data_IF_649204458668
#
_entry.id   IF_649204458668
#
_cell.length_a   1.000
_cell.length_b   1.000
_cell.length_c   1.000
_cell.angle_alpha   90.00
_cell.angle_beta   90.00
_cell.angle_gamma   90.00
#
_symmetry.space_group_name_H-M   'P 1'
#
loop_
_entity.id
_entity.type
_entity.pdbx_description
1 polymer ?
#
# COMPACT_ATOMS: atom_id res chain seq x y z
N UNK A 1 12.49 3.69 11.49
CA UNK A 1 11.84 2.74 12.87
C UNK A 1 11.68 1.20 11.83
N UNK A 2 10.98 0.48 12.88
CA UNK A 2 11.34 -1.43 12.24
C UNK A 2 10.03 -1.12 11.33
N UNK A 3 8.97 -0.44 10.75
CA UNK A 3 8.53 0.00 9.89
C UNK A 3 8.95 -0.31 8.81
N UNK A 4 10.14 0.60 8.58
CA UNK A 4 10.62 1.29 6.95
C UNK A 4 11.35 -0.53 6.32
N UNK A 5 11.85 -1.23 6.86
CA UNK A 5 12.01 -2.67 6.50
C UNK A 5 11.55 -3.67 5.70
N UNK A 6 9.62 -3.33 6.29
CA UNK A 6 8.85 -3.90 5.21
C UNK A 6 7.89 -3.42 4.06
N UNK A 7 8.74 -2.19 4.15
CA UNK A 7 8.24 -0.98 2.84
C UNK A 7 9.61 -1.32 2.34
N UNK A 8 10.57 -1.89 2.42
CA UNK A 8 11.37 -1.37 0.77
C UNK A 8 11.45 -2.69 0.25
N UNK A 9 11.46 -1.92 -1.54
CA UNK A 9 11.15 -2.54 -2.71
C UNK A 9 11.51 -3.75 -3.20
N UNK A 10 10.61 -4.72 -2.83
CA UNK A 10 11.01 -5.98 -3.46
C UNK A 10 11.40 -6.94 -2.53
N UNK A 11 11.22 -6.60 -1.15
CA UNK A 11 12.11 -7.04 0.15
C UNK A 11 10.60 -8.48 0.43
N UNK A 12 9.67 -8.66 0.09
CA UNK A 12 8.72 -9.82 0.23
C UNK A 12 8.86 -10.03 -1.73
N UNK A 13 8.37 -11.62 -2.08
CA UNK A 13 8.43 -12.16 -3.71
C UNK A 13 7.10 -12.35 -3.65
N UNK A 14 5.99 -11.88 -2.60
CA UNK A 14 4.37 -12.75 -2.74
C UNK A 14 3.76 -12.14 -1.96
N UNK A 15 2.60 -12.02 -1.70
CA UNK A 15 1.60 -11.77 -0.66
C UNK A 15 1.80 -13.04 0.30
N UNK A 16 1.35 -14.36 0.23
CA UNK A 16 2.36 -15.12 0.83
C UNK A 16 3.52 -15.83 1.55
N UNK A 17 4.73 -14.85 1.07
CA UNK A 17 5.94 -14.36 1.91
C UNK A 17 5.48 -13.77 2.44
N UNK A 18 4.73 -12.30 2.60
CA UNK A 18 4.44 -11.07 3.02
C UNK A 18 3.66 -11.92 4.49
N UNK A 19 2.53 -12.58 4.03
CA UNK A 19 1.76 -12.82 5.60
C UNK A 19 2.84 -13.68 6.49
N UNK A 20 3.24 -14.79 6.16
CA UNK A 20 4.18 -15.50 7.08
C UNK A 20 5.27 -14.89 7.89
N UNK A 21 5.58 -13.90 7.00
CA UNK A 21 7.04 -13.21 7.55
C UNK A 21 6.31 -12.69 8.63
N UNK A 22 4.82 -11.78 8.38
CA UNK A 22 4.51 -10.68 9.33
C UNK A 22 3.59 -11.33 10.63
N UNK A 23 2.99 -12.90 10.07
CA UNK A 23 2.73 -13.61 11.36
C UNK A 23 3.38 -14.13 12.37
N UNK A 24 4.63 -14.07 12.05
CA UNK A 24 6.25 -14.39 12.98
C UNK A 24 6.61 -13.66 13.93
N UNK A 25 7.49 -13.62 14.72
CA UNK A 25 8.26 -12.93 15.28
C UNK A 25 8.58 -11.19 14.91
N UNK A 26 8.61 -11.27 13.62
CA UNK A 26 8.81 -9.96 12.73
C UNK A 26 7.48 -8.93 13.20
N UNK A 27 6.54 -9.27 12.97
CA UNK A 27 5.24 -8.60 13.32
C UNK A 27 5.30 -8.02 14.31
N UNK A 28 5.31 -8.85 15.41
CA UNK A 28 5.63 -8.82 17.20
C UNK A 28 6.17 -7.87 16.97
N UNK A 29 8.09 -7.49 16.42
CA UNK A 29 8.37 -6.45 16.87
C UNK A 29 8.44 -5.61 16.30
N UNK A 30 7.43 -5.30 15.51
CA UNK A 30 7.23 -4.20 14.65
C UNK A 30 6.17 -3.35 15.55
N UNK A 31 5.15 -4.64 15.74
CA UNK A 31 4.17 -4.00 16.17
C UNK A 31 4.39 -3.14 17.89
N UNK A 32 5.29 -3.88 18.38
CA UNK A 32 5.60 -3.50 19.59
C UNK A 32 6.89 -2.22 19.83
N UNK A 33 7.47 -1.86 18.61
CA UNK A 33 8.25 -0.82 18.09
C UNK A 33 7.47 0.62 18.51
N UNK A 34 5.99 0.61 18.29
CA UNK A 34 4.80 1.52 18.51
C UNK A 34 4.59 2.08 19.81
N UNK A 35 5.51 0.97 20.90
CA UNK A 35 4.75 1.62 22.17
C UNK A 35 6.06 2.53 22.66
N UNK A 36 6.99 2.93 21.71
CA UNK A 36 8.00 3.96 22.08
C UNK A 36 7.51 5.16 21.56
N UNK A 37 6.45 5.20 20.97
CA UNK A 37 5.87 6.49 19.87
C UNK A 37 4.58 6.82 20.44
N UNK A 38 4.07 6.19 21.50
CA UNK A 38 2.79 6.68 22.49
C UNK A 38 1.28 6.11 21.39
N UNK A 39 1.95 4.85 20.94
CA UNK A 39 1.08 4.11 19.99
C UNK A 39 1.05 2.40 20.64
N UNK A 40 -0.43 1.95 20.08
CA UNK A 40 0.06 0.75 20.36
C UNK A 40 -0.54 -0.23 19.24
N UNK A 41 0.77 -1.03 18.89
CA UNK A 41 0.01 -2.02 17.81
C UNK A 41 -0.57 -3.27 17.71
N UNK A 42 -1.81 -3.01 17.40
CA UNK A 42 -3.13 -3.77 17.51
C UNK A 42 -2.73 -5.12 16.58
N UNK A 43 -2.75 -4.94 14.96
CA UNK A 43 -2.76 -5.88 14.57
C UNK A 43 -2.11 -5.57 12.46
N UNK A 44 -1.87 -6.09 12.02
CA UNK A 44 -0.69 -5.52 10.69
C UNK A 44 -1.73 -6.32 9.57
N UNK A 45 -2.24 -5.86 8.72
CA UNK A 45 -2.99 -5.49 7.20
C UNK A 45 -2.18 -5.88 6.43
N UNK A 46 -3.00 -6.83 5.45
CA UNK A 46 -2.54 -6.59 4.01
C UNK A 46 -3.00 -5.53 3.41
N UNK A 47 -1.72 -5.02 2.12
CA UNK A 47 -2.35 -3.46 1.59
C UNK A 47 -1.68 -4.38 -0.37
N UNK A 48 -1.96 -5.76 -0.40
CA UNK A 48 -1.67 -6.28 -1.58
C UNK A 48 0.06 -5.68 -1.86
N UNK A 49 0.05 -6.06 -3.57
CA UNK A 49 0.78 -5.58 -4.18
C UNK A 49 0.66 -4.23 -5.12
N UNK A 50 1.56 -3.41 -4.95
CA UNK A 50 2.10 -2.10 -5.30
C UNK A 50 2.10 -2.13 -6.73
N UNK A 51 2.00 -1.62 -8.15
CA UNK A 51 2.33 -1.31 -9.69
C UNK A 51 1.82 -0.33 -10.29
N UNK A 52 2.61 0.00 -10.94
CA UNK A 52 2.70 1.38 -11.16
C UNK A 52 1.07 1.23 -12.36
N UNK A 53 0.71 3.02 -12.69
CA UNK A 53 -0.38 3.06 -13.48
C UNK A 53 0.12 4.60 -14.24
N UNK A 54 -0.37 4.61 -15.81
CA UNK A 54 0.02 5.72 -16.07
C UNK A 54 -0.76 5.89 -17.72
N UNK A 55 -0.54 7.34 -17.98
CA UNK A 55 -1.53 7.81 -18.94
C UNK A 55 -1.03 7.82 -20.62
N UNK A 56 0.58 7.71 -20.50
CA UNK A 56 1.15 7.81 -21.60
C UNK A 56 1.62 6.42 -22.50
N UNK A 57 2.04 5.66 -21.62
CA UNK A 57 2.65 3.85 -22.45
C UNK A 57 2.65 3.02 -21.34
N UNK A 58 2.65 1.60 -22.03
CA UNK A 58 2.84 0.43 -21.30
C UNK A 58 4.24 0.29 -20.86
N UNK A 59 4.82 -0.06 -19.36
CA UNK A 59 5.92 -0.03 -19.07
C UNK A 59 6.30 -1.47 -18.34
N UNK A 60 7.47 -1.88 -20.03
CA UNK A 60 8.15 -3.18 -19.76
C UNK A 60 8.87 -3.23 -18.98
N UNK A 61 9.75 -2.04 -18.63
CA UNK A 61 11.63 -2.28 -17.69
C UNK A 61 11.70 -1.06 -17.36
N UNK A 62 12.64 -0.77 -16.38
CA UNK A 62 12.76 0.43 -15.65
C UNK A 62 13.29 1.70 -16.82
N UNK A 63 13.81 1.59 -17.44
CA UNK A 63 14.03 2.64 -18.67
C UNK A 63 12.75 3.23 -19.22
N UNK A 64 11.07 2.26 -19.19
CA UNK A 64 10.23 3.40 -19.64
C UNK A 64 9.65 4.18 -18.39
N UNK A 65 10.24 4.25 -17.26
CA UNK A 65 9.74 4.95 -16.25
C UNK A 65 10.40 6.61 -16.47
N UNK A 66 11.67 6.38 -17.21
CA UNK A 66 12.56 7.76 -17.31
C UNK A 66 11.52 8.94 -18.02
N UNK A 67 11.62 10.29 -16.42
CA UNK A 67 11.27 11.51 -16.91
C UNK A 67 9.94 11.40 -16.71
N UNK A 68 8.72 10.13 -16.62
CA UNK A 68 7.42 10.18 -15.98
C UNK A 68 6.95 10.88 -14.72
N UNK A 69 6.50 12.13 -14.80
CA UNK A 69 5.90 12.59 -13.63
C UNK A 69 5.27 11.76 -12.84
N UNK A 70 5.56 11.07 -11.92
CA UNK A 70 5.03 9.95 -10.85
C UNK A 70 4.33 10.48 -9.70
N UNK A 71 3.01 10.82 -9.09
CA UNK A 71 2.44 10.71 -7.80
C UNK A 71 2.99 9.51 -7.36
N UNK A 72 3.79 10.00 -5.98
CA UNK A 72 3.95 9.25 -4.78
C UNK A 72 3.43 9.20 -3.25
N UNK A 73 3.07 8.72 -2.76
CA UNK A 73 2.89 9.09 -1.25
C UNK A 73 3.86 9.56 -0.60
N UNK A 74 3.93 10.42 0.53
CA UNK A 74 4.82 11.00 0.89
C UNK A 74 5.62 10.45 2.30
N UNK A 75 6.22 9.88 1.37
CA UNK A 75 7.17 8.16 2.03
C UNK A 75 8.61 8.00 1.49
N UNK A 76 9.59 8.86 2.10
CA UNK A 76 11.44 9.04 1.42
C UNK A 76 11.60 7.89 0.83
N UNK A 77 10.90 6.20 1.30
CA UNK A 77 11.36 5.35 0.54
C UNK A 77 10.97 5.11 -1.01
N UNK A 78 9.71 5.80 -1.14
CA UNK A 78 9.01 5.63 -2.55
C UNK A 78 9.55 7.11 -3.16
N UNK A 79 10.03 8.13 -2.90
CA UNK A 79 10.90 9.59 -2.99
C UNK A 79 11.93 8.60 -3.96
N UNK A 80 12.90 7.94 -3.08
CA UNK A 80 13.78 7.55 -3.18
C UNK A 80 13.98 6.54 -4.53
N UNK A 81 13.06 5.55 -4.31
CA UNK A 81 12.43 4.71 -5.52
C UNK A 81 12.77 4.92 -6.51
N UNK A 82 11.62 6.10 -6.73
CA UNK A 82 11.28 6.54 -8.16
C UNK A 82 12.60 7.54 -8.99
N UNK A 83 13.49 7.94 -7.95
CA UNK A 83 14.42 8.91 -8.69
C UNK A 83 15.74 7.68 -9.05
N UNK A 84 15.70 6.62 -8.45
CA UNK A 84 16.22 5.88 -8.85
C UNK A 84 16.22 5.16 -10.10
N UNK A 85 14.49 4.67 -10.27
CA UNK A 85 14.19 4.18 -11.52
C UNK A 85 14.03 5.38 -12.46
N UNK A 86 14.15 6.54 -12.41
CA UNK A 86 14.59 7.59 -13.61
C UNK A 86 13.54 8.52 -13.79
N UNK A 87 12.19 8.24 -12.90
CA UNK A 87 11.55 9.22 -12.76
C UNK A 87 11.08 10.31 -11.89
N UNK A 88 10.29 11.18 -11.98
CA UNK A 88 9.76 12.19 -11.22
C UNK A 88 9.32 12.41 -10.82
N UNK A 89 9.21 12.22 -9.14
CA UNK A 89 7.94 11.54 -7.99
C UNK A 89 7.92 13.12 -7.30
N UNK A 90 6.62 13.57 -7.54
CA UNK A 90 5.61 14.35 -6.95
C UNK A 90 4.55 14.03 -5.39
N UNK A 91 5.20 14.32 -4.31
CA UNK A 91 4.43 13.92 -3.66
C UNK A 91 2.91 14.40 -3.42
N UNK A 92 1.90 13.44 -3.02
CA UNK A 92 0.71 14.22 -2.89
C UNK A 92 -0.54 13.10 -2.65
N UNK A 93 -1.84 13.66 -1.67
CA UNK A 93 -2.63 12.93 -1.84
C UNK A 93 -2.94 12.22 -2.42
N UNK A 94 -3.74 10.66 -2.10
CA UNK A 94 -4.89 9.82 -3.10
C UNK A 94 -5.64 10.33 -3.68
N UNK A 95 -6.32 11.35 -3.33
CA UNK A 95 -7.35 11.97 -3.61
C UNK A 95 -6.96 13.38 -4.03
N UNK A 96 -6.11 13.95 -4.80
CA UNK A 96 -5.66 15.10 -5.67
C UNK A 96 -5.11 13.88 -6.64
N UNK A 97 -4.68 12.83 -6.51
CA UNK A 97 -3.77 11.94 -7.87
C UNK A 97 -4.72 12.01 -9.05
N UNK A 98 -6.28 11.49 -8.96
CA UNK A 98 -7.12 11.77 -10.51
C UNK A 98 -6.57 12.82 -11.00
N UNK A 99 -7.34 14.18 -10.73
CA UNK A 99 -7.68 15.93 -10.94
C UNK A 99 -6.07 15.64 -11.50
N UNK A 100 -5.02 15.40 -10.54
CA UNK A 100 -3.52 15.70 -11.35
C UNK A 100 -3.27 15.22 -12.33
N UNK A 101 -3.70 13.71 -12.96
CA UNK A 101 -3.80 13.02 -13.84
C UNK A 101 -4.49 13.65 -14.97
N UNK A 102 -5.82 14.00 -15.46
CA UNK A 102 -6.28 14.48 -16.04
C UNK A 102 -6.06 15.82 -16.28
N UNK A 103 -5.66 16.82 -15.69
CA UNK A 103 -5.03 18.37 -15.96
C UNK A 103 -3.42 17.98 -16.63
N UNK A 104 -3.05 16.85 -16.76
CA UNK A 104 -1.54 16.08 -17.16
C UNK A 104 -0.43 16.87 -16.06
N UNK A 105 -0.82 17.49 -15.18
CA UNK A 105 0.54 17.54 -14.04
C UNK A 105 1.26 16.64 -13.77
N UNK A 106 0.66 15.20 -13.61
CA UNK A 106 1.45 14.29 -13.54
C UNK A 106 1.09 13.18 -14.39
N UNK A 107 1.92 12.34 -14.69
CA UNK A 107 1.82 10.83 -15.68
C UNK A 107 1.22 10.32 -14.95
N UNK A 108 1.52 9.58 -13.62
CA UNK A 108 0.54 8.32 -13.21
C UNK A 108 1.30 8.24 -11.70
N UNK A 109 1.26 7.34 -10.83
CA UNK A 109 1.91 6.61 -9.87
C UNK A 109 1.62 5.20 -9.69
N UNK A 110 1.77 5.09 -8.25
CA UNK A 110 1.91 3.61 -7.94
C UNK A 110 1.11 3.17 -6.80
N UNK A 111 -0.13 1.82 -7.01
CA UNK A 111 -0.48 1.47 -5.65
C UNK A 111 -0.94 -0.16 -6.12
N UNK A 112 -1.86 -0.40 -4.90
CA UNK A 112 -2.30 -2.02 -5.25
C UNK A 112 -3.90 -1.32 -6.26
N UNK A 113 -4.08 -2.93 -6.60
CA UNK A 113 -5.22 -3.05 -7.75
C UNK A 113 -6.69 -2.07 -7.24
N UNK A 114 -7.08 -2.68 -5.97
CA UNK A 114 -8.00 -2.23 -5.12
C UNK A 114 -8.10 -0.60 -5.23
N UNK A 115 -6.99 -0.14 -4.57
CA UNK A 115 -6.83 1.10 -4.64
C UNK A 115 -7.12 1.95 -6.00
N UNK A 116 -6.08 1.72 -6.50
CA UNK A 116 -6.77 2.06 -8.44
C UNK A 116 -7.77 2.17 -8.94
N UNK A 117 -9.13 1.33 -8.52
CA UNK A 117 -10.01 0.81 -8.58
C UNK A 117 -11.04 1.91 -7.99
N UNK A 118 -10.87 2.23 -6.35
CA UNK A 118 -11.41 2.85 -5.64
C UNK A 118 -11.33 4.41 -6.33
N UNK A 119 -10.48 4.54 -6.57
CA UNK A 119 -10.16 5.87 -6.50
C UNK A 119 -10.01 6.70 -8.11
N UNK A 120 -11.08 5.49 -8.76
CA UNK A 120 -11.15 5.85 -10.07
C UNK A 120 -10.20 6.08 -10.53
N UNK A 121 -8.94 5.98 -10.92
CA UNK A 121 -7.80 6.07 -11.24
C UNK A 121 -7.78 5.67 -12.93
N UNK A 122 -8.18 4.86 -13.14
CA UNK A 122 -8.28 3.89 -14.16
C UNK A 122 -9.05 4.57 -15.60
N UNK A 123 -9.90 5.63 -15.06
CA UNK A 123 -10.46 6.36 -15.63
C UNK A 123 -9.59 7.59 -16.32
N UNK A 124 -8.31 7.88 -15.87
CA UNK A 124 -7.43 8.73 -16.38
C UNK A 124 -6.34 8.22 -16.76
N UNK A 125 -5.87 6.88 -16.08
CA UNK A 125 -4.42 6.43 -16.58
C UNK A 125 -5.16 4.93 -16.93
N UNK A 126 -4.73 4.56 -18.66
CA UNK A 126 -5.14 3.51 -18.56
C UNK A 126 -4.07 2.40 -19.24
N UNK A 127 -2.79 2.80 -18.71
CA UNK A 127 -1.61 2.00 -19.14
C UNK A 127 -1.67 1.46 -17.40
N UNK A 128 -1.82 -0.04 -16.76
CA UNK A 128 -1.44 -0.89 -15.31
C UNK A 128 -0.07 -1.20 -16.00
N UNK A 129 0.83 -1.36 -15.05
CA UNK A 129 2.15 -2.32 -15.92
C UNK A 129 2.68 -2.99 -14.04
N UNK A 130 2.38 -4.53 -14.09
CA UNK A 130 2.54 -5.70 -12.76
C UNK A 130 3.67 -5.20 -12.52
N UNK A 131 4.39 -4.46 -11.84
CA UNK A 131 5.73 -4.54 -10.99
C UNK A 131 5.91 -5.28 -10.09
N UNK A 132 4.79 -5.48 -9.22
CA UNK A 132 4.95 -5.42 -7.94
C UNK A 132 5.83 -4.82 -6.97
N UNK A 133 6.49 -4.00 -7.27
CA UNK A 133 7.48 -3.53 -6.58
C UNK A 133 7.24 -3.51 -5.31
N UNK A 134 6.48 -3.18 -4.34
CA UNK A 134 6.12 -3.54 -3.20
C UNK A 134 5.29 -4.02 -2.58
N UNK A 135 4.98 -4.77 -1.46
CA UNK A 135 4.30 -5.53 -0.84
C UNK A 135 3.59 -4.54 1.08
N UNK A 136 3.66 -3.31 1.04
CA UNK A 136 3.99 -2.46 2.41
C UNK A 136 2.89 -3.08 3.02
N UNK A 137 2.80 -3.44 3.98
CA UNK A 137 1.41 -3.65 4.62
C UNK A 137 1.06 -2.71 5.49
N UNK A 138 0.09 -2.35 6.02
CA UNK A 138 -0.97 -1.68 6.76
C UNK A 138 -0.96 -2.02 8.23
N UNK A 139 -1.29 -1.48 9.05
CA UNK A 139 -0.68 -1.32 10.40
C UNK A 139 -1.67 -0.68 11.38
N UNK A 140 -3.00 -1.52 11.84
CA UNK A 140 -3.80 -1.00 12.71
C UNK A 140 -3.52 -0.61 14.04
N UNK A 141 -3.58 0.58 14.49
CA UNK A 141 -3.02 1.17 15.94
C UNK A 141 -4.23 1.99 16.48
N UNK A 142 -3.66 2.09 17.95
CA UNK A 142 -4.18 2.43 18.78
C UNK A 142 -3.53 4.16 19.29
N UNK A 143 -4.07 4.80 19.87
CA UNK A 143 -3.01 6.27 21.24
C UNK A 143 -3.40 4.97 22.30
N UNK A 144 -2.10 5.45 22.86
CA UNK A 144 -1.37 4.55 24.05
C UNK A 144 -2.25 5.46 25.17
N UNK A 145 -2.90 6.35 25.29
CA UNK A 145 -3.93 6.81 26.36
C UNK A 145 -4.66 6.73 26.47
N UNK A 146 -5.67 6.53 25.12
CA UNK A 146 -7.04 5.78 24.84
C UNK A 146 -6.92 4.22 25.38
N UNK A 147 -5.98 3.84 24.54
CA UNK A 147 -6.11 2.02 25.31
C UNK A 147 -5.95 2.10 26.90
N UNK A 148 -5.06 2.99 27.21
CA UNK A 148 -4.82 2.99 28.88
C UNK A 148 -5.77 3.25 29.70
N UNK A 149 -7.10 4.18 29.21
CA UNK A 149 -8.14 5.07 29.64
C UNK A 149 -9.36 3.32 29.68
N UNK A 150 -9.17 2.65 28.91
CA UNK A 150 -9.75 1.17 29.26
C UNK A 150 -9.18 0.36 30.06
N UNK A 151 -10.58 -0.90 30.61
CA UNK A 151 -10.06 -1.34 31.83
C UNK A 151 -9.08 -2.79 31.45
N UNK A 152 -8.52 -3.26 32.06
CA UNK A 152 -8.07 -3.80 31.95
C UNK A 152 -8.78 -5.61 31.31
N UNK A 153 -9.84 -5.57 31.21
CA UNK A 153 -10.56 -6.61 30.69
C UNK A 153 -10.42 -6.37 28.90
N UNK A 154 -11.28 -4.99 29.10
CA UNK A 154 -11.54 -4.19 27.75
C UNK A 154 -9.89 -4.07 26.98
N UNK A 155 -8.93 -3.76 27.69
CA UNK A 155 -7.99 -4.07 26.95
C UNK A 155 -7.19 -5.57 26.20
N UNK A 156 -7.92 -6.30 26.97
CA UNK A 156 -7.59 -7.70 26.53
C UNK A 156 -7.98 -8.57 25.98
N UNK A 157 -9.21 -7.75 25.38
CA UNK A 157 -10.65 -7.88 24.46
C UNK A 157 -10.41 -7.06 22.78
N UNK A 158 -9.54 -5.73 23.16
CA UNK A 158 -9.41 -4.69 21.80
C UNK A 158 -8.41 -5.43 21.24
N UNK A 159 -7.16 -6.17 21.85
CA UNK A 159 -6.29 -6.82 21.44
C UNK A 159 -6.39 -7.96 20.49
N UNK A 160 -7.49 -8.89 21.21
CA UNK A 160 -7.91 -9.98 20.95
C UNK A 160 -8.64 -10.43 19.57
N UNK A 161 -9.66 -8.64 19.89
CA UNK A 161 -10.60 -9.09 18.41
C UNK A 161 -10.04 -8.10 17.34
N UNK A 162 -8.51 -7.49 17.53
CA UNK A 162 -7.75 -6.80 16.53
C UNK A 162 -6.93 -8.33 15.77
N UNK A 163 -6.35 -9.34 16.77
CA UNK A 163 -5.75 -10.26 15.86
C UNK A 163 -6.78 -10.77 15.33
N UNK A 164 -7.96 -11.34 15.92
CA UNK A 164 -9.02 -12.27 14.97
C UNK A 164 -9.59 -11.36 13.86
N UNK A 165 -9.38 -10.31 13.55
CA UNK A 165 -10.15 -8.82 12.51
C UNK A 165 -9.30 -9.06 11.26
N UNK A 166 -7.90 -10.26 11.40
CA UNK A 166 -6.88 -10.14 10.34
C UNK A 166 -6.94 -10.92 9.16
N UNK A 167 -7.38 -12.55 9.45
CA UNK A 167 -8.37 -13.33 8.46
C UNK A 167 -9.46 -12.67 7.74
N UNK A 168 -9.99 -11.94 8.68
CA UNK A 168 -11.65 -11.66 8.13
C UNK A 168 -11.10 -10.95 7.09
N UNK A 169 -10.20 -9.53 7.50
CA UNK A 169 -9.71 -8.67 6.48
C UNK A 169 -8.86 -9.23 5.22
N UNK A 170 -8.10 -10.26 5.54
CA UNK A 170 -7.61 -10.70 4.30
C UNK A 170 -7.96 -11.51 3.50
N UNK A 171 -9.48 -12.33 3.88
CA UNK A 171 -10.28 -13.08 2.92
C UNK A 171 -11.37 -12.02 2.31
N UNK A 172 -11.62 -10.85 2.74
CA UNK A 172 -12.51 -9.80 1.64
C UNK A 172 -11.62 -8.39 1.06
N UNK A 173 -9.64 -8.83 1.39
CA UNK A 173 -9.18 -7.93 0.61
C UNK A 173 -9.01 -9.00 -0.71
N UNK A 174 -8.76 -10.08 -0.41
CA UNK A 174 -8.20 -11.21 -1.60
C UNK A 174 -9.49 -11.26 -2.38
N UNK A 175 -10.67 -11.10 -1.70
CA UNK A 175 -12.03 -11.51 -2.97
C UNK A 175 -12.12 -9.33 -3.68
N UNK A 176 -11.76 -8.67 -2.78
CA UNK A 176 -12.06 -7.47 -3.32
C UNK A 176 -10.94 -6.87 -4.64
N UNK A 177 -9.59 -7.72 -4.56
CA UNK A 177 -8.60 -7.33 -5.41
C UNK A 177 -9.15 -8.21 -6.69
N UNK A 178 -9.70 -9.18 -6.52
CA UNK A 178 -10.05 -10.52 -7.82
C UNK A 178 -11.61 -9.38 -8.51
N UNK A 179 -12.06 -8.82 -7.96
CA UNK A 179 -13.27 -7.84 -8.36
C UNK A 179 -12.80 -6.50 -9.00
N UNK A 180 -11.77 -5.86 -8.21
CA UNK A 180 -11.47 -4.59 -8.91
C UNK A 180 -10.75 -5.05 -10.26
N UNK A 181 -10.10 -6.05 -9.94
CA UNK A 181 -9.12 -6.20 -11.34
C UNK A 181 -9.72 -6.64 -12.19
N UNK A 182 -11.23 -7.38 -12.64
CA UNK A 182 -12.46 -7.64 -13.52
C UNK A 182 -12.57 -6.32 -14.06
N UNK A 183 -12.98 -5.23 -13.12
CA UNK A 183 -13.66 -4.38 -13.34
C UNK A 183 -12.93 -3.44 -13.81
N UNK A 184 -11.70 -2.98 -13.77
CA UNK A 184 -10.00 -2.54 -14.41
C UNK A 184 -10.24 -2.94 -15.96
N UNK A 185 -10.12 -4.28 -15.88
CA UNK A 185 -9.96 -5.04 -17.45
C UNK A 185 -11.62 -4.57 -18.45
N UNK A 186 -12.35 -4.83 -17.69
CA UNK A 186 -13.71 -4.78 -18.34
C UNK A 186 -13.74 -3.29 -19.01
N UNK A 187 -13.20 -2.29 -17.70
CA UNK A 187 -13.12 -0.66 -18.09
C UNK A 187 -12.22 -0.40 -19.41
N UNK A 188 -11.20 -1.43 -19.74
CA UNK A 188 -10.43 -1.33 -20.99
C UNK A 188 -9.15 -0.59 -20.94
N UNK A 189 -8.57 -0.67 -19.34
CA UNK A 189 -6.94 -0.82 -19.16
C UNK A 189 -6.80 -1.74 -19.60
N UNK A 190 -5.10 -1.50 -20.31
CA UNK A 190 -4.09 -2.51 -20.69
C UNK A 190 -3.43 -3.01 -19.96
N UNK A 191 -3.36 -3.85 -19.14
CA UNK A 191 -2.31 -4.42 -18.28
C UNK A 191 -0.85 -5.05 -18.72
#
# INVERSE_FOLDING_TARGET
PLTQALCLPYVFDSVPHLRRAIDGHVGDSVLRSFEQRDLVGLAIYDSGARCFYNTKHPLHRPEDLKGLKLRVASSDIFLKLMRMLGANPTPMSLGETFSAMETHMIDGAENNMRSFQSSRHFEAAHYWSQSEHSYAPDILVMSRQSFQSLSAADRGLVVELARASVPVMRNLWDASETVARKQVIDYGVKL
#
